data_IF_364770739961
#
_entry.id   IF_364770739961
#
_cell.length_a   1.000
_cell.length_b   1.000
_cell.length_c   1.000
_cell.angle_alpha   90.00
_cell.angle_beta   90.00
_cell.angle_gamma   90.00
#
_symmetry.space_group_name_H-M   'P 1'
#
loop_
_entity.id
_entity.type
_entity.pdbx_description
1 polymer ?
#
# COMPACT_ATOMS: atom_id res chain seq x y z
N UNK A 1 11.80 -6.76 26.55
CA UNK A 1 10.58 -6.65 26.88
C UNK A 1 9.29 -6.71 26.62
N UNK A 2 8.42 -8.13 27.44
CA UNK A 2 7.09 -8.64 26.59
C UNK A 2 5.96 -7.50 25.91
N UNK A 3 6.04 -6.16 26.72
CA UNK A 3 5.26 -5.48 26.06
C UNK A 3 5.59 -4.49 24.85
N UNK A 4 6.58 -4.54 24.67
CA UNK A 4 7.29 -4.56 23.22
C UNK A 4 6.68 -5.00 21.81
N UNK A 5 6.76 -6.35 21.96
CA UNK A 5 6.42 -7.60 21.26
C UNK A 5 4.78 -7.22 21.05
N UNK A 6 4.34 -6.75 22.23
CA UNK A 6 2.42 -7.17 21.95
C UNK A 6 1.95 -5.75 21.26
N UNK A 7 2.60 -4.69 21.20
CA UNK A 7 2.22 -3.22 20.75
C UNK A 7 2.43 -3.77 19.32
N UNK A 8 3.34 -4.19 18.69
CA UNK A 8 4.14 -4.29 17.54
C UNK A 8 2.68 -5.28 16.71
N UNK A 9 2.33 -6.58 17.45
CA UNK A 9 1.40 -7.25 16.48
C UNK A 9 0.18 -6.50 16.86
N UNK A 10 -0.26 -5.67 17.82
CA UNK A 10 -1.42 -4.89 17.34
C UNK A 10 -1.60 -3.81 16.58
N UNK A 11 -0.12 -2.93 15.99
CA UNK A 11 0.41 -2.55 14.95
C UNK A 11 -0.15 -3.11 13.81
N UNK A 12 0.64 -4.67 13.68
CA UNK A 12 0.32 -5.36 12.06
C UNK A 12 -1.36 -5.68 11.98
N UNK A 13 -1.98 -5.78 13.11
CA UNK A 13 -3.60 -6.24 12.93
C UNK A 13 -4.50 -5.12 12.36
N UNK A 14 -4.09 -3.89 13.26
CA UNK A 14 -4.71 -2.83 12.26
C UNK A 14 -4.27 -2.05 10.70
N UNK A 15 -3.00 -2.74 10.79
CA UNK A 15 -2.82 -2.16 9.28
C UNK A 15 -3.40 -3.27 8.34
N UNK A 16 -3.33 -4.47 8.60
CA UNK A 16 -4.29 -5.41 8.46
C UNK A 16 -5.98 -5.36 8.03
N UNK A 17 -6.34 -4.71 9.16
CA UNK A 17 -7.45 -4.10 8.78
C UNK A 17 -7.66 -2.78 8.23
N UNK A 18 -6.53 -2.49 7.95
CA UNK A 18 -6.94 -0.81 7.28
C UNK A 18 -6.56 -1.25 5.62
N UNK A 19 -6.02 -2.43 5.37
CA UNK A 19 -5.75 -2.73 3.90
C UNK A 19 -6.94 -3.77 3.69
N UNK A 20 -7.77 -4.21 4.28
CA UNK A 20 -8.76 -5.29 4.43
C UNK A 20 -10.31 -4.26 4.25
N UNK A 21 -10.24 -3.71 5.34
CA UNK A 21 -11.61 -2.76 5.18
C UNK A 21 -11.27 -1.43 4.20
N UNK A 22 -10.33 -0.84 3.56
CA UNK A 22 -10.35 0.53 2.53
C UNK A 22 -10.90 0.11 1.49
N UNK A 23 -11.99 0.18 1.02
CA UNK A 23 -12.47 0.14 -0.77
C UNK A 23 -12.09 1.35 -1.08
N UNK A 24 -10.75 2.05 -0.64
CA UNK A 24 -11.06 3.42 -1.19
C UNK A 24 -8.99 3.06 -1.93
N UNK A 25 -9.05 3.41 -3.23
CA UNK A 25 -8.08 3.00 -4.08
C UNK A 25 -6.85 3.96 -3.55
N UNK A 26 -7.18 4.82 -3.48
CA UNK A 26 -6.16 6.50 -2.70
C UNK A 26 -5.34 6.13 -1.70
N UNK A 27 -6.53 5.90 -0.40
CA UNK A 27 -5.93 5.66 0.92
C UNK A 27 -4.87 4.50 0.85
N UNK A 28 -5.37 3.15 -0.55
CA UNK A 28 -4.54 2.34 0.27
C UNK A 28 -3.16 2.35 -0.63
N UNK A 29 -3.01 3.21 -1.59
CA UNK A 29 -1.74 3.03 -2.15
C UNK A 29 -1.01 4.40 -1.20
N UNK A 30 -1.47 5.51 -1.14
CA UNK A 30 -1.08 6.39 0.15
C UNK A 30 -0.38 5.36 1.77
N UNK A 31 -1.42 4.30 1.96
CA UNK A 31 -0.93 3.73 3.50
C UNK A 31 0.44 3.07 2.77
N UNK A 32 0.57 2.26 1.57
CA UNK A 32 1.85 1.13 0.66
C UNK A 32 2.74 2.44 1.17
N UNK A 33 2.65 3.74 0.28
CA UNK A 33 3.93 4.59 0.27
C UNK A 33 4.33 5.23 1.63
N UNK A 34 3.36 4.98 2.91
CA UNK A 34 3.64 5.39 3.94
C UNK A 34 4.62 4.45 4.73
N UNK A 35 4.11 3.07 4.59
CA UNK A 35 4.99 1.88 4.91
C UNK A 35 6.42 1.55 4.11
N UNK A 36 6.47 1.78 3.18
CA UNK A 36 8.18 1.85 2.44
C UNK A 36 8.63 2.98 3.04
N UNK A 37 8.15 4.47 3.02
CA UNK A 37 8.79 5.12 3.59
C UNK A 37 9.07 4.76 5.05
N UNK A 38 8.51 4.78 6.21
CA UNK A 38 8.88 4.29 7.54
C UNK A 38 9.62 2.83 7.46
N UNK A 39 9.89 2.05 6.45
CA UNK A 39 10.86 1.30 6.37
C UNK A 39 10.47 -0.35 7.02
N UNK A 40 8.91 -0.44 6.99
CA UNK A 40 7.89 -1.28 7.56
C UNK A 40 7.35 -2.55 6.78
N UNK A 41 7.38 -1.68 5.30
CA UNK A 41 7.29 -2.47 4.30
C UNK A 41 7.07 -4.36 4.47
N UNK A 42 8.26 -4.85 4.80
CA UNK A 42 8.89 -6.43 4.61
C UNK A 42 7.75 -7.25 5.69
N UNK A 43 7.25 -5.82 6.67
CA UNK A 43 6.27 -6.75 7.43
C UNK A 43 4.74 -7.07 7.03
N UNK A 44 4.36 -6.65 5.54
CA UNK A 44 3.07 -6.55 4.74
C UNK A 44 3.62 -6.78 3.36
N UNK A 45 4.25 -7.48 3.31
CA UNK A 45 4.59 -7.59 1.72
C UNK A 45 3.21 -8.61 1.29
N UNK A 46 2.41 -9.54 1.42
CA UNK A 46 1.39 -10.32 1.27
C UNK A 46 0.03 -9.32 0.86
N UNK A 47 0.10 -8.34 1.80
CA UNK A 47 -1.16 -7.67 1.89
C UNK A 47 -0.16 -6.23 0.93
N UNK A 48 0.55 -5.66 0.88
CA UNK A 48 0.94 -4.84 -0.58
C UNK A 48 0.95 -5.32 -1.44
N UNK A 49 0.88 -6.62 -1.90
CA UNK A 49 0.97 -7.05 -3.05
C UNK A 49 -0.56 -6.73 -3.33
N UNK A 50 -1.59 -7.54 -2.75
CA UNK A 50 -2.91 -7.57 -3.03
C UNK A 50 -3.31 -6.30 -3.41
N UNK A 51 -2.90 -5.29 -2.56
CA UNK A 51 -3.16 -4.14 -2.73
C UNK A 51 -2.91 -3.17 -4.47
N UNK A 52 -1.56 -3.93 -4.53
CA UNK A 52 -0.61 -3.52 -5.94
C UNK A 52 -1.26 -4.35 -7.02
N UNK A 53 -1.85 -5.57 -7.44
CA UNK A 53 -2.24 -6.13 -8.08
C UNK A 53 -3.70 -5.57 -8.48
N UNK A 54 -4.66 -5.16 -7.44
CA UNK A 54 -5.89 -4.29 -7.50
C UNK A 54 -5.64 -2.77 -8.28
N UNK A 55 -4.58 -2.43 -7.62
CA UNK A 55 -4.08 -1.02 -8.31
C UNK A 55 -3.51 -1.28 -9.77
N UNK A 56 -3.15 -2.32 -10.58
CA UNK A 56 -2.38 -2.36 -11.60
C UNK A 56 -3.91 -3.08 -12.37
N UNK A 57 -5.07 -3.78 -11.93
CA UNK A 57 -6.11 -4.65 -12.67
C UNK A 57 -6.93 -2.63 -12.69
N UNK A 58 -7.49 -1.80 -11.72
CA UNK A 58 -7.63 -0.50 -12.07
C UNK A 58 -7.28 0.16 -13.36
N UNK A 59 -7.50 -0.10 -14.40
CA UNK A 59 -6.97 0.96 -15.50
C UNK A 59 -7.79 2.26 -15.80
N UNK A 60 -8.66 2.68 -14.48
CA UNK A 60 -8.57 4.12 -14.32
C UNK A 60 -7.48 5.14 -14.40
N UNK A 61 -7.67 6.10 -15.62
CA UNK A 61 -6.92 6.94 -14.86
C UNK A 61 -7.75 8.28 -14.10
N UNK A 62 -6.85 8.71 -13.26
CA UNK A 62 -6.87 9.65 -12.60
C UNK A 62 -6.84 10.99 -13.19
N UNK A 63 -7.40 11.98 -13.05
CA UNK A 63 -7.24 13.32 -13.59
C UNK A 63 -6.52 14.27 -12.89
N UNK A 64 -6.49 13.84 -11.29
CA UNK A 64 -5.58 14.44 -10.49
C UNK A 64 -3.95 14.12 -10.51
N UNK A 65 -3.17 14.96 -10.92
CA UNK A 65 -2.05 14.81 -10.50
C UNK A 65 -1.29 14.01 -9.49
N UNK A 66 -1.51 13.82 -8.41
CA UNK A 66 -1.02 13.46 -7.11
C UNK A 66 -1.37 12.00 -7.32
N UNK A 67 -2.52 11.85 -7.69
CA UNK A 67 -2.86 10.40 -7.53
C UNK A 67 -2.24 9.18 -8.85
N UNK A 68 -1.88 10.14 -9.72
CA UNK A 68 -1.49 9.93 -11.19
C UNK A 68 -0.24 9.61 -11.29
N UNK A 69 0.43 10.21 -10.47
CA UNK A 69 1.72 10.43 -10.20
C UNK A 69 2.34 9.16 -8.92
N UNK A 70 1.41 9.09 -7.64
CA UNK A 70 1.69 7.84 -6.86
C UNK A 70 1.33 6.71 -7.45
N UNK A 71 0.35 6.29 -8.25
CA UNK A 71 -0.20 5.22 -8.80
C UNK A 71 1.32 4.79 -9.64
N UNK A 72 1.28 5.98 -10.81
CA UNK A 72 2.64 5.21 -11.88
C UNK A 72 3.77 4.93 -10.85
N UNK A 73 4.29 5.47 -9.91
CA UNK A 73 5.08 5.27 -9.05
C UNK A 73 5.38 4.35 -8.39
N UNK A 74 4.40 3.82 -7.29
CA UNK A 74 4.03 2.87 -6.75
C UNK A 74 4.41 1.30 -8.07
N UNK A 75 3.48 1.35 -9.36
CA UNK A 75 3.44 0.51 -10.12
C UNK A 75 4.91 -0.26 -10.65
N UNK A 76 5.51 1.06 -10.79
CA UNK A 76 7.00 1.26 -11.39
C UNK A 76 8.00 0.22 -10.23
N UNK A 77 7.96 0.72 -8.94
CA UNK A 77 8.63 -0.35 -7.97
C UNK A 77 8.41 -1.23 -7.49
N UNK A 78 7.19 -1.66 -7.74
CA UNK A 78 6.86 -3.06 -7.33
C UNK A 78 6.81 -3.95 -9.11
N UNK A 79 7.47 -3.29 -10.72
CA UNK A 79 7.92 -4.24 -10.94
C UNK A 79 6.54 -4.39 -12.42
N UNK A 80 5.68 -3.80 -11.60
CA UNK A 80 4.56 -3.52 -12.61
C UNK A 80 4.50 -2.41 -14.01
N UNK A 81 4.10 -2.72 -15.06
CA UNK A 81 4.21 -2.02 -16.78
C UNK A 81 2.99 -1.02 -15.93
N UNK A 82 4.30 0.17 -16.38
CA UNK A 82 3.16 1.76 -15.98
C UNK A 82 3.62 2.20 -17.34
N UNK A 83 2.72 2.73 -18.54
CA UNK A 83 2.47 3.23 -19.46
C UNK A 83 2.93 4.88 -18.74
N UNK A 84 3.98 5.52 -19.48
CA UNK A 84 4.20 6.88 -18.89
C UNK A 84 3.31 7.66 -20.07
#
# INVERSE_FOLDING_TARGET
DKHGSENIEEIKEVVRQLVEASNEPVAQMELVDSLQRLGVSYHFEKEIKVIMDSIFEDKKESKDLYIAALKFRLLRQHGYHASP
#
